data_IF_041435724385
#
_entry.id   IF_041435724385
#
_cell.length_a   1.000
_cell.length_b   1.000
_cell.length_c   1.000
_cell.angle_alpha   90.00
_cell.angle_beta   90.00
_cell.angle_gamma   90.00
#
_symmetry.space_group_name_H-M   'P 1'
#
loop_
_entity.id
_entity.type
_entity.pdbx_description
1 polymer ?
#
# COMPACT_ATOMS: atom_id res chain seq x y z
N UNK A 1 34.33 31.35 -2.42
CA UNK A 1 34.41 30.68 -3.41
C UNK A 1 32.97 30.99 -4.00
N UNK A 2 32.39 32.00 -4.42
CA UNK A 2 30.66 32.51 -4.32
C UNK A 2 30.42 30.97 -5.68
N UNK A 3 29.23 30.45 -4.89
CA UNK A 3 28.38 29.56 -5.78
C UNK A 3 27.39 30.52 -6.55
N UNK A 4 27.94 30.76 -8.06
CA UNK A 4 26.50 31.22 -8.41
C UNK A 4 25.29 30.78 -8.66
N UNK A 5 23.81 31.51 -8.11
CA UNK A 5 22.84 30.47 -7.68
C UNK A 5 21.62 31.41 -8.13
N UNK A 6 21.55 30.28 -9.47
CA UNK A 6 19.95 29.87 -9.82
C UNK A 6 19.25 29.55 -8.66
N UNK A 7 18.29 30.34 -8.25
CA UNK A 7 17.28 29.80 -7.60
C UNK A 7 16.88 29.09 -6.70
N UNK A 8 17.34 29.85 -5.33
CA UNK A 8 16.62 29.25 -4.32
C UNK A 8 15.24 29.08 -3.47
N UNK A 9 14.54 28.22 -3.92
CA UNK A 9 13.10 28.35 -3.49
C UNK A 9 12.96 27.52 -2.19
N UNK A 10 12.72 28.05 -1.23
CA UNK A 10 12.06 27.21 -0.07
C UNK A 10 10.89 26.90 0.19
N UNK A 11 11.18 25.77 0.39
CA UNK A 11 9.80 24.61 0.57
C UNK A 11 8.89 24.98 1.86
N UNK A 12 9.48 24.63 2.52
CA UNK A 12 9.02 24.97 4.63
C UNK A 12 10.20 24.67 5.16
N UNK A 13 9.72 25.76 6.52
CA UNK A 13 11.13 25.88 6.92
C UNK A 13 12.83 26.38 7.02
N UNK A 14 13.61 25.42 7.03
CA UNK A 14 14.70 25.74 6.73
C UNK A 14 15.24 24.97 5.39
N UNK A 15 14.08 24.28 4.63
CA UNK A 15 14.17 23.10 4.12
C UNK A 15 14.12 24.07 2.56
N UNK A 16 15.10 24.36 1.62
CA UNK A 16 15.80 25.02 0.49
C UNK A 16 15.12 23.78 -1.01
N UNK A 17 14.81 24.25 -1.78
CA UNK A 17 15.04 23.40 -3.06
C UNK A 17 16.07 24.02 -3.90
N UNK A 18 16.87 23.40 -4.63
CA UNK A 18 18.07 23.66 -5.28
C UNK A 18 18.27 22.96 -6.41
N UNK A 19 18.17 23.60 -7.72
CA UNK A 19 18.40 23.69 -9.15
C UNK A 19 19.60 24.12 -9.64
N UNK A 20 20.52 23.29 -10.62
CA UNK A 20 21.71 23.62 -11.33
C UNK A 20 21.32 23.52 -12.72
N UNK A 21 21.64 24.42 -13.37
CA UNK A 21 21.35 23.62 -15.07
C UNK A 21 22.12 22.55 -15.75
N UNK A 22 23.55 22.14 -15.03
CA UNK A 22 24.20 21.06 -15.30
C UNK A 22 23.86 19.37 -14.97
N UNK A 23 22.40 19.38 -14.34
CA UNK A 23 21.51 18.59 -13.67
C UNK A 23 20.63 18.18 -14.37
N UNK A 24 20.25 17.13 -15.05
CA UNK A 24 19.13 16.98 -16.00
C UNK A 24 17.81 16.62 -15.08
N UNK A 25 17.12 17.04 -15.76
CA UNK A 25 15.75 17.52 -14.40
C UNK A 25 15.11 16.28 -14.91
N UNK A 26 14.91 14.92 -14.68
CA UNK A 26 14.67 13.77 -14.91
C UNK A 26 15.85 12.80 -14.86
N UNK A 27 17.28 12.62 -14.08
CA UNK A 27 17.95 11.82 -14.33
C UNK A 27 17.43 10.54 -13.04
N UNK A 28 18.15 8.86 -13.79
CA UNK A 28 17.89 8.14 -13.18
C UNK A 28 19.15 7.57 -12.23
N UNK A 29 20.09 7.85 -12.45
CA UNK A 29 21.27 8.76 -11.82
C UNK A 29 22.04 9.32 -11.18
N UNK A 30 22.27 9.40 -10.19
CA UNK A 30 22.82 10.62 -9.31
C UNK A 30 23.63 11.36 -9.60
N UNK A 31 24.10 13.01 -9.11
CA UNK A 31 24.68 13.58 -10.32
C UNK A 31 26.33 13.94 -8.96
N UNK A 32 27.00 12.18 -8.93
CA UNK A 32 27.88 12.52 -7.85
C UNK A 32 28.98 13.78 -7.76
N UNK A 33 29.56 14.42 -8.64
CA UNK A 33 29.72 15.24 -8.22
C UNK A 33 29.56 16.31 -7.37
N UNK A 34 28.27 16.94 -8.17
CA UNK A 34 27.85 18.24 -7.12
C UNK A 34 26.57 17.68 -6.03
N UNK A 35 26.31 16.42 -6.21
CA UNK A 35 26.26 15.84 -4.42
C UNK A 35 27.41 15.66 -3.23
N UNK A 36 28.47 15.64 -3.93
CA UNK A 36 29.47 15.42 -3.59
C UNK A 36 29.97 17.30 -2.71
N UNK A 37 30.15 17.78 -3.75
CA UNK A 37 30.48 19.30 -3.67
C UNK A 37 28.96 20.04 -2.15
N UNK A 38 27.48 19.60 -2.56
CA UNK A 38 27.04 20.55 -1.57
C UNK A 38 27.31 19.53 -0.30
N UNK A 39 27.28 18.09 -0.46
CA UNK A 39 27.67 17.53 1.04
C UNK A 39 28.79 17.75 2.04
N UNK A 40 29.31 18.68 1.01
CA UNK A 40 30.96 19.25 2.04
C UNK A 40 30.52 20.67 2.62
N UNK A 41 29.58 21.31 2.18
CA UNK A 41 29.02 22.69 2.45
C UNK A 41 28.64 22.64 3.77
N UNK A 42 29.54 23.87 4.92
CA UNK A 42 29.43 23.57 6.50
C UNK A 42 28.05 24.02 6.76
N UNK A 43 26.99 24.79 5.98
CA UNK A 43 25.66 25.20 6.34
C UNK A 43 24.70 24.24 5.46
N UNK A 44 24.91 22.88 5.15
CA UNK A 44 24.37 21.60 4.37
C UNK A 44 24.36 20.75 5.62
N UNK A 45 23.06 20.34 6.92
CA UNK A 45 22.98 19.60 7.61
C UNK A 45 22.87 18.21 6.87
N UNK A 46 22.07 18.09 5.60
CA UNK A 46 21.65 17.15 5.18
C UNK A 46 21.31 17.49 3.62
N UNK A 47 21.47 16.80 2.64
CA UNK A 47 20.93 16.47 0.95
C UNK A 47 20.34 15.24 0.89
N UNK A 48 19.48 15.69 -0.69
CA UNK A 48 19.17 14.18 -0.94
C UNK A 48 18.79 14.73 -2.56
N UNK A 49 19.04 14.04 -3.27
CA UNK A 49 19.34 14.34 -4.89
C UNK A 49 17.70 13.97 -5.56
N UNK A 50 16.94 14.40 -6.18
CA UNK A 50 15.25 13.54 -6.18
C UNK A 50 16.08 12.99 -7.44
N UNK A 51 16.26 11.64 -7.60
CA UNK A 51 16.47 10.65 -8.36
C UNK A 51 14.91 10.25 -9.34
N UNK A 52 14.68 10.60 -10.65
CA UNK A 52 13.50 9.50 -11.23
C UNK A 52 13.21 8.41 -10.62
N UNK A 53 12.30 7.53 -9.66
CA UNK A 53 12.35 6.14 -10.08
C UNK A 53 11.69 5.82 -10.71
N UNK A 54 12.83 4.41 -10.96
CA UNK A 54 12.11 3.65 -12.55
C UNK A 54 10.85 2.96 -12.20
N UNK A 55 10.01 2.95 -12.76
CA UNK A 55 8.51 2.56 -12.54
C UNK A 55 8.16 1.23 -13.19
N UNK A 56 8.66 0.25 -12.07
CA UNK A 56 8.14 -1.28 -12.25
C UNK A 56 6.69 -1.54 -12.71
N UNK A 57 6.20 -2.32 -13.92
CA UNK A 57 5.01 -2.63 -13.96
C UNK A 57 5.04 -3.54 -12.87
N UNK A 58 3.83 -2.96 -12.25
CA UNK A 58 3.22 -3.53 -10.72
C UNK A 58 2.26 -5.08 -11.86
N UNK A 59 2.30 -6.45 -10.82
CA UNK A 59 1.78 -7.73 -11.38
C UNK A 59 0.85 -7.14 -11.94
N UNK A 60 0.76 -8.30 -13.23
CA UNK A 60 -0.19 -7.65 -13.92
C UNK A 60 -1.90 -8.75 -13.11
N UNK A 61 -2.88 -7.88 -13.34
CA UNK A 61 -3.62 -7.80 -12.42
C UNK A 61 -4.38 -8.82 -14.12
N UNK A 62 -4.84 -9.86 -13.11
CA UNK A 62 -5.84 -10.86 -13.64
C UNK A 62 -7.12 -10.84 -12.73
N UNK A 63 -8.33 -10.27 -13.53
CA UNK A 63 -9.75 -10.25 -12.92
C UNK A 63 -9.96 -11.79 -12.23
N UNK A 64 -10.68 -11.84 -11.54
CA UNK A 64 -10.86 -12.38 -11.04
C UNK A 64 -12.31 -13.99 -11.36
N UNK A 65 -11.53 -15.39 -11.48
CA UNK A 65 -12.44 -15.83 -12.21
C UNK A 65 -13.53 -16.93 -11.54
N UNK A 66 -13.86 -16.54 -10.30
CA UNK A 66 -14.63 -16.78 -9.53
C UNK A 66 -16.43 -17.10 -10.02
N UNK A 67 -16.80 -17.80 -10.08
CA UNK A 67 -18.15 -18.14 -10.48
C UNK A 67 -19.46 -16.77 -10.43
N UNK A 68 -19.01 -16.38 -9.20
CA UNK A 68 -20.05 -15.65 -8.38
C UNK A 68 -19.59 -14.24 -8.96
N UNK A 69 -18.02 -14.08 -8.80
CA UNK A 69 -17.79 -12.49 -9.54
C UNK A 69 -18.70 -11.24 -9.95
N UNK A 70 -19.02 -12.05 -11.05
CA UNK A 70 -19.67 -11.09 -11.98
C UNK A 70 -21.40 -10.99 -10.89
N UNK A 71 -21.41 -11.41 -9.91
CA UNK A 71 -22.55 -11.24 -8.95
C UNK A 71 -22.65 -10.22 -7.58
N UNK A 72 -21.44 -10.03 -7.58
CA UNK A 72 -20.63 -8.77 -6.74
C UNK A 72 -20.43 -7.45 -7.62
N UNK A 73 -21.36 -6.92 -7.71
CA UNK A 73 -21.84 -5.54 -8.03
C UNK A 73 -21.21 -4.39 -7.53
N UNK A 74 -21.09 -4.68 -6.05
CA UNK A 74 -20.07 -4.01 -5.39
C UNK A 74 -18.58 -3.42 -5.51
N UNK A 75 -17.76 -5.16 -6.33
CA UNK A 75 -16.76 -4.86 -6.58
C UNK A 75 -16.55 -4.16 -8.10
N UNK A 76 -16.89 -4.40 -8.56
CA UNK A 76 -17.32 -3.82 -9.78
C UNK A 76 -18.67 -3.63 -10.77
N UNK A 77 -19.23 -2.74 -11.33
CA UNK A 77 -19.81 -2.14 -11.95
C UNK A 77 -20.37 -1.16 -13.39
N UNK A 78 -20.64 -1.45 -14.88
CA UNK A 78 -20.23 -1.08 -15.61
C UNK A 78 -21.08 0.69 -15.64
N UNK A 79 -21.34 1.20 -14.55
CA UNK A 79 -22.49 1.97 -14.71
C UNK A 79 -21.74 3.07 -13.33
N UNK A 80 -20.26 2.34 -13.12
CA UNK A 80 -19.65 3.19 -11.75
C UNK A 80 -19.98 3.56 -10.78
N UNK A 81 -20.79 2.38 -10.26
CA UNK A 81 -21.95 2.47 -8.90
C UNK A 81 -20.98 1.31 -8.07
N UNK A 82 -20.06 1.23 -8.36
CA UNK A 82 -19.03 0.50 -6.88
C UNK A 82 -18.02 0.46 -6.43
N UNK A 83 -17.14 -0.09 -5.16
CA UNK A 83 -16.38 0.45 -4.69
C UNK A 83 -14.92 0.99 -5.58
N UNK A 84 -14.93 0.69 -6.74
CA UNK A 84 -13.69 0.84 -7.33
C UNK A 84 -12.13 0.20 -6.97
N UNK A 85 -12.95 -0.98 -6.53
CA UNK A 85 -11.61 -2.28 -5.86
C UNK A 85 -10.79 -2.17 -7.18
N UNK A 86 -11.32 -2.59 -8.37
CA UNK A 86 -10.63 -3.19 -9.34
C UNK A 86 -9.13 -1.98 -9.76
N UNK A 87 -9.56 -0.68 -9.45
CA UNK A 87 -8.44 -0.01 -9.60
C UNK A 87 -7.35 0.13 -8.81
N UNK A 88 -7.71 -0.53 -7.68
CA UNK A 88 -6.67 -0.67 -6.31
C UNK A 88 -5.51 -2.38 -6.98
N UNK A 89 -6.22 -3.16 -7.50
CA UNK A 89 -6.27 -4.70 -7.90
C UNK A 89 -5.67 -4.11 -9.24
N UNK A 90 -5.38 -3.70 -9.58
CA UNK A 90 -4.66 -2.92 -11.24
C UNK A 90 -2.98 -2.25 -10.66
N UNK A 91 -3.43 -1.83 -9.75
CA UNK A 91 -2.03 -0.97 -8.72
C UNK A 91 -1.74 -1.68 -8.32
N UNK A 92 -1.67 -3.03 -8.32
CA UNK A 92 -0.94 -4.32 -7.26
C UNK A 92 -1.68 -4.41 -5.79
N UNK A 93 -2.35 -3.58 -5.42
CA UNK A 93 -2.67 -3.73 -3.92
C UNK A 93 -3.95 -4.96 -3.80
N UNK A 94 -3.33 -6.29 -3.35
CA UNK A 94 -4.81 -6.99 -3.21
C UNK A 94 -4.80 -7.26 -1.70
N UNK A 95 -4.48 -6.40 -0.57
CA UNK A 95 -4.79 -7.03 1.27
C UNK A 95 -3.04 -7.95 1.58
N UNK A 96 -2.21 -7.96 -0.25
CA UNK A 96 -1.32 -9.41 0.93
C UNK A 96 -0.80 -8.73 1.90
N UNK A 97 0.31 -9.53 2.85
CA UNK A 97 0.78 -8.75 4.19
C UNK A 97 -0.52 -8.44 5.37
N UNK A 98 -1.77 -7.83 4.67
CA UNK A 98 -2.46 -7.54 5.98
C UNK A 98 -3.32 -8.32 6.43
N UNK A 99 -3.84 -8.45 7.96
CA UNK A 99 -4.46 -9.39 8.58
C UNK A 99 -5.43 -8.62 9.10
N UNK A 100 -6.79 -9.09 9.01
CA UNK A 100 -7.80 -8.23 9.35
C UNK A 100 -8.73 -9.69 10.23
N UNK A 101 -9.14 -8.82 11.45
CA UNK A 101 -9.72 -9.92 12.46
C UNK A 101 -11.35 -9.40 12.57
N UNK A 102 -12.67 -10.30 12.54
CA UNK A 102 -13.67 -10.23 11.89
C UNK A 102 -14.40 -10.25 13.45
N UNK A 103 -15.05 -9.48 14.43
CA UNK A 103 -15.53 -9.49 16.04
C UNK A 103 -17.09 -9.99 16.00
N UNK A 104 -17.81 -11.03 15.81
CA UNK A 104 -18.56 -11.75 15.29
C UNK A 104 -19.63 -12.81 16.13
N UNK A 105 -20.06 -13.31 15.60
CA UNK A 105 -20.37 -14.96 15.89
C UNK A 105 -19.40 -15.94 15.89
N UNK A 106 -18.70 -15.84 14.96
CA UNK A 106 -18.02 -16.82 14.54
C UNK A 106 -17.40 -16.91 13.42
N UNK A 107 -15.96 -17.54 12.87
CA UNK A 107 -15.98 -17.68 11.22
C UNK A 107 -15.51 -19.23 10.76
N UNK A 108 -16.12 -19.76 9.90
CA UNK A 108 -15.82 -21.04 9.20
C UNK A 108 -14.89 -21.45 8.94
N UNK A 109 -13.89 -21.59 9.61
CA UNK A 109 -12.16 -21.82 8.98
C UNK A 109 -11.93 -22.62 8.03
N UNK A 110 -13.26 -23.81 7.95
CA UNK A 110 -12.39 -24.43 7.16
C UNK A 110 -13.51 -24.42 5.61
N UNK A 111 -13.98 -23.01 5.20
CA UNK A 111 -15.42 -22.96 3.94
C UNK A 111 -13.95 -22.71 3.21
N UNK A 112 -14.13 -23.63 1.85
CA UNK A 112 -13.25 -23.37 0.91
C UNK A 112 -12.71 -22.36 0.48
N UNK A 113 -13.77 -20.88 0.20
CA UNK A 113 -13.29 -19.70 0.00
C UNK A 113 -12.72 -18.81 1.10
N UNK A 114 -12.39 -19.19 2.24
CA UNK A 114 -11.26 -18.89 3.38
C UNK A 114 -10.45 -19.40 4.02
N UNK A 115 -10.43 -20.70 3.59
CA UNK A 115 -9.57 -21.46 4.53
C UNK A 115 -7.95 -21.34 3.95
N UNK A 116 -7.84 -20.83 2.97
CA UNK A 116 -6.44 -20.39 2.34
C UNK A 116 -6.05 -18.90 2.70
N UNK A 117 -6.89 -18.18 3.66
CA UNK A 117 -6.40 -17.00 3.64
C UNK A 117 -6.64 -16.84 5.22
N UNK A 118 -7.46 -17.88 5.78
CA UNK A 118 -7.32 -17.78 7.23
C UNK A 118 -6.21 -17.77 7.83
N UNK A 119 -6.59 -17.04 9.12
CA UNK A 119 -5.58 -17.06 10.28
C UNK A 119 -5.50 -16.82 11.79
N UNK A 120 -5.32 -18.19 12.29
CA UNK A 120 -5.21 -18.56 13.56
C UNK A 120 -4.59 -17.32 14.68
N UNK A 121 -3.94 -16.69 14.11
CA UNK A 121 -3.60 -15.54 14.99
C UNK A 121 -3.96 -14.78 15.00
N UNK A 122 -5.03 -14.12 14.30
CA UNK A 122 -6.22 -13.45 14.11
C UNK A 122 -7.25 -14.05 15.22
N UNK A 123 -7.38 -14.83 15.47
CA UNK A 123 -8.95 -15.79 15.94
C UNK A 123 -8.71 -16.27 17.15
N UNK A 124 -10.04 -15.80 17.58
CA UNK A 124 -10.33 -16.24 19.25
C UNK A 124 -11.36 -16.79 19.22
N UNK A 125 -11.95 -17.46 19.95
CA UNK A 125 -13.57 -17.50 20.44
C UNK A 125 -13.32 -16.90 22.28
N UNK A 126 -14.05 -15.78 22.08
CA UNK A 126 -13.93 -15.61 23.60
C UNK A 126 -15.38 -15.70 24.24
N UNK A 127 -16.54 -16.28 23.80
CA UNK A 127 -17.59 -17.33 24.68
C UNK A 127 -17.28 -18.27 25.22
N UNK A 128 -16.20 -19.11 24.84
CA UNK A 128 -15.82 -20.57 24.91
C UNK A 128 -14.14 -20.46 25.36
N UNK A 129 -13.81 -19.13 25.47
CA UNK A 129 -11.90 -19.02 25.81
C UNK A 129 -11.28 -19.92 25.28
N UNK A 130 -11.38 -20.07 23.88
CA UNK A 130 -10.50 -21.10 23.22
C UNK A 130 -10.34 -20.66 22.03
N UNK A 131 -9.10 -21.50 21.25
CA UNK A 131 -8.52 -20.66 20.20
C UNK A 131 -9.31 -20.91 18.78
N UNK A 132 -10.40 -21.64 18.83
CA UNK A 132 -10.99 -22.04 17.88
C UNK A 132 -12.36 -21.25 17.75
N UNK A 133 -12.58 -20.50 16.34
CA UNK A 133 -13.73 -19.52 16.29
C UNK A 133 -15.09 -20.26 15.70
N UNK A 134 -14.80 -21.67 15.48
CA UNK A 134 -15.83 -21.77 14.76
C UNK A 134 -17.36 -21.83 14.99
N UNK A 135 -18.41 -21.50 14.15
CA UNK A 135 -19.64 -20.87 14.76
C UNK A 135 -19.92 -22.15 14.71
N UNK A 136 -20.80 -22.04 16.29
CA UNK A 136 -21.94 -23.11 16.33
C UNK A 136 -23.25 -23.29 15.14
N UNK A 137 -23.63 -24.28 14.92
CA UNK A 137 -25.01 -24.59 14.13
C UNK A 137 -26.11 -25.02 14.64
N UNK A 138 -26.44 -24.10 16.00
CA UNK A 138 -27.71 -24.14 16.78
C UNK A 138 -28.77 -23.87 16.08
N UNK A 139 -30.05 -24.48 16.13
CA UNK A 139 -31.22 -24.10 15.33
C UNK A 139 -31.76 -22.49 16.01
N UNK A 140 -30.76 -21.99 16.66
CA UNK A 140 -31.63 -20.58 17.49
C UNK A 140 -30.12 -19.83 17.00
N UNK A 141 -30.03 -18.92 16.12
CA UNK A 141 -28.75 -18.23 15.97
C UNK A 141 -28.59 -16.91 17.16
N UNK A 142 -28.32 -17.73 18.19
CA UNK A 142 -28.16 -16.76 19.34
C UNK A 142 -27.08 -17.00 19.77
N UNK A 143 -26.32 -15.99 19.85
CA UNK A 143 -24.89 -15.89 21.07
C UNK A 143 -25.30 -15.95 22.16
N UNK A 144 -24.91 -17.26 22.83
CA UNK A 144 -24.99 -17.18 24.52
C UNK A 144 -23.61 -16.83 25.14
#
# INVERSE_FOLDING_TARGET
MSILLFSRLQIFGDYYHFRHSGVVKRSLSPHQPWHSRLAREPQVQWLEQQVAKRRTKRDVFMEPTDPKFPQQWYLYNTNQRDLNVRQAWEQGYTGKGIVVSILDDGIEKNHPDLEGNYDPGASFDVNDQDPDPQPRYTQMNDNR
#
